data_IF_968937859160
#
_entry.id   IF_968937859160
#
_cell.length_a   1.000
_cell.length_b   1.000
_cell.length_c   1.000
_cell.angle_alpha   90.00
_cell.angle_beta   90.00
_cell.angle_gamma   90.00
#
_symmetry.space_group_name_H-M   'P 1'
#
loop_
_entity.id
_entity.type
_entity.pdbx_description
1 polymer ?
#
# COMPACT_ATOMS: atom_id res chain seq x y z
N UNK A 1 -2.86 -12.77 -14.11
CA UNK A 1 -3.90 -12.72 -12.31
C UNK A 1 -3.26 -13.71 -11.41
N UNK A 2 -3.31 -13.70 -10.48
CA UNK A 2 -2.84 -14.64 -9.41
C UNK A 2 -3.96 -14.66 -8.27
N UNK A 3 -3.91 -16.08 -7.43
CA UNK A 3 -4.63 -16.24 -6.23
C UNK A 3 -3.64 -16.85 -5.28
N UNK A 4 -3.53 -16.06 -4.49
CA UNK A 4 -2.66 -16.89 -2.92
C UNK A 4 -3.95 -16.86 -1.99
N UNK A 5 -3.89 -18.27 -1.37
CA UNK A 5 -4.71 -18.57 0.03
C UNK A 5 -3.96 -19.30 0.87
N UNK A 6 -3.95 -18.88 2.32
CA UNK A 6 -3.69 -19.69 2.89
C UNK A 6 -3.99 -20.01 4.26
N UNK A 7 -5.48 -19.76 4.48
CA UNK A 7 -6.11 -20.42 4.57
C UNK A 7 -6.51 -20.27 6.15
N UNK A 8 -6.25 -21.01 6.92
CA UNK A 8 -7.02 -21.21 8.53
C UNK A 8 -5.09 -20.99 9.60
N UNK A 9 -5.49 -20.50 10.06
CA UNK A 9 -3.87 -20.80 11.44
C UNK A 9 -3.73 -18.54 11.01
N UNK A 10 -2.16 -18.52 11.82
CA UNK A 10 -1.35 -17.30 11.83
C UNK A 10 -1.14 -17.72 10.90
N UNK A 11 -0.91 -16.70 9.76
CA UNK A 11 -0.15 -16.73 8.64
C UNK A 11 0.52 -15.58 8.90
N UNK A 12 1.67 -15.92 7.88
CA UNK A 12 2.93 -14.73 7.21
C UNK A 12 3.34 -14.90 6.30
N UNK A 13 3.04 -13.59 5.36
CA UNK A 13 3.21 -13.49 3.98
C UNK A 13 4.08 -11.95 3.84
N UNK A 14 4.98 -12.87 2.64
CA UNK A 14 6.32 -11.51 2.57
C UNK A 14 6.10 -11.26 0.82
N UNK A 15 6.06 -10.00 0.14
CA UNK A 15 5.95 -9.86 -1.10
C UNK A 15 6.89 -8.83 -1.28
N UNK A 16 8.17 -8.80 -1.52
CA UNK A 16 8.81 -7.80 -2.18
C UNK A 16 8.99 -7.97 -3.66
N UNK A 17 8.68 -6.65 -4.08
CA UNK A 17 8.85 -6.80 -5.33
C UNK A 17 10.55 -5.26 -5.36
N UNK A 18 11.54 -5.68 -6.39
CA UNK A 18 12.37 -4.86 -6.34
C UNK A 18 13.15 -4.61 -7.31
N UNK A 19 12.90 -3.44 -8.33
CA UNK A 19 13.50 -3.03 -9.70
C UNK A 19 14.79 -2.10 -9.81
N UNK A 20 15.68 -2.46 -10.13
CA UNK A 20 17.17 -1.70 -10.51
C UNK A 20 17.55 -1.39 -11.95
N UNK A 21 17.99 -0.71 -12.41
CA UNK A 21 18.56 -0.60 -13.31
C UNK A 21 18.23 0.71 -14.34
N UNK A 22 18.69 0.44 -15.67
CA UNK A 22 18.42 1.73 -16.49
C UNK A 22 17.45 1.06 -17.70
N UNK A 23 16.40 2.40 -17.83
CA UNK A 23 15.15 1.86 -19.08
C UNK A 23 14.21 1.92 -17.44
N UNK A 24 12.57 1.59 -18.41
CA UNK A 24 11.67 1.29 -17.81
C UNK A 24 11.67 -0.02 -16.87
N UNK A 25 11.08 0.86 -15.58
CA UNK A 25 11.17 0.19 -14.36
C UNK A 25 10.06 -0.46 -13.68
N UNK A 26 9.44 -1.14 -13.85
CA UNK A 26 8.03 -1.26 -12.74
C UNK A 26 8.63 -2.19 -11.49
N UNK A 27 7.72 -1.63 -10.40
CA UNK A 27 7.60 -2.35 -8.82
C UNK A 27 5.98 -2.33 -8.52
N UNK A 28 5.94 -3.84 -8.57
CA UNK A 28 4.41 -4.17 -8.41
C UNK A 28 4.50 -5.23 -6.62
N UNK A 29 4.44 -4.80 -6.03
CA UNK A 29 4.03 -5.84 -4.97
C UNK A 29 2.94 -7.16 -5.31
N UNK A 30 1.55 -6.57 -5.44
CA UNK A 30 0.88 -7.75 -5.87
C UNK A 30 -0.16 -6.81 -7.49
N UNK A 31 0.04 -7.30 -8.28
CA UNK A 31 -0.45 -6.95 -9.93
C UNK A 31 -2.20 -7.92 -10.55
N UNK A 32 -3.09 -7.41 -10.24
CA UNK A 32 -4.55 -8.47 -10.77
C UNK A 32 -4.36 -9.55 -10.10
N UNK A 33 -4.44 -9.32 -8.88
CA UNK A 33 -4.26 -10.24 -7.78
C UNK A 33 -5.11 -10.77 -7.03
N UNK A 34 -5.81 -11.77 -6.27
CA UNK A 34 -6.51 -12.19 -4.73
C UNK A 34 -5.82 -12.78 -4.18
N UNK A 35 -5.39 -12.11 -3.30
CA UNK A 35 -4.96 -12.47 -1.95
C UNK A 35 -6.09 -12.58 -0.68
N UNK A 36 -5.86 -14.16 -0.02
CA UNK A 36 -6.94 -14.66 1.48
C UNK A 36 -5.82 -14.94 2.16
N UNK A 37 -5.79 -14.62 3.15
CA UNK A 37 -5.16 -14.92 4.31
C UNK A 37 -6.20 -16.46 5.45
N UNK A 38 -7.49 -15.70 5.23
CA UNK A 38 -8.29 -16.72 6.10
C UNK A 38 -8.81 -16.34 7.28
N UNK A 39 -8.35 -17.30 8.53
CA UNK A 39 -9.04 -17.20 9.63
C UNK A 39 -7.59 -17.04 10.84
N UNK A 40 -7.25 -16.36 11.31
CA UNK A 40 -5.97 -16.41 12.30
C UNK A 40 -5.19 -15.20 12.61
N UNK A 41 -4.47 -14.49 13.25
CA UNK A 41 -3.99 -13.79 13.49
C UNK A 41 -2.61 -13.19 12.09
N UNK A 42 -3.19 -13.19 11.51
CA UNK A 42 -2.40 -12.89 9.77
C UNK A 42 -1.39 -11.68 9.85
N UNK A 43 -0.02 -11.94 9.21
CA UNK A 43 0.58 -10.62 9.16
C UNK A 43 1.36 -10.58 7.60
N UNK A 44 1.05 -9.69 7.21
CA UNK A 44 1.09 -9.52 5.25
C UNK A 44 2.17 -8.34 5.26
N UNK A 45 3.11 -8.12 4.91
CA UNK A 45 4.17 -7.51 4.57
C UNK A 45 4.27 -7.54 3.11
N UNK A 46 4.50 -6.08 2.56
CA UNK A 46 4.62 -5.66 1.00
C UNK A 46 5.39 -4.49 0.75
N UNK A 47 6.54 -5.22 0.06
CA UNK A 47 7.05 -3.88 -0.21
C UNK A 47 7.86 -3.73 -2.15
N UNK A 48 7.35 -2.58 -2.31
CA UNK A 48 7.35 -2.74 -3.82
C UNK A 48 8.81 -1.22 -4.35
N UNK A 49 9.36 -1.55 -4.46
CA UNK A 49 11.00 -0.50 -4.60
C UNK A 49 11.24 -0.15 -5.92
N UNK A 50 11.55 0.64 -6.39
CA UNK A 50 12.25 0.76 -7.87
C UNK A 50 13.45 2.36 -7.69
N UNK A 51 14.23 1.93 -7.98
CA UNK A 51 15.33 3.04 -8.28
C UNK A 51 16.05 3.09 -9.12
N UNK A 52 15.83 3.61 -9.79
CA UNK A 52 16.21 4.08 -11.18
C UNK A 52 16.59 5.81 -11.10
N UNK A 53 17.59 5.97 -12.48
CA UNK A 53 18.13 7.17 -12.75
C UNK A 53 17.37 7.73 -13.73
N UNK A 54 16.88 7.83 -14.54
CA UNK A 54 16.28 8.36 -15.82
C UNK A 54 14.60 8.23 -16.27
N UNK A 55 13.77 7.31 -16.03
CA UNK A 55 12.61 7.12 -15.92
C UNK A 55 11.20 7.11 -15.28
N UNK A 56 10.28 7.12 -16.69
CA UNK A 56 8.91 6.82 -15.31
C UNK A 56 8.70 5.33 -15.02
N UNK A 57 8.91 5.34 -13.61
CA UNK A 57 9.10 4.16 -13.05
C UNK A 57 8.15 3.91 -11.77
N UNK A 58 6.93 3.57 -11.52
CA UNK A 58 6.07 3.50 -10.69
C UNK A 58 6.30 2.19 -9.78
N UNK A 59 6.62 2.91 -8.25
CA UNK A 59 6.27 1.92 -7.48
C UNK A 59 4.67 1.52 -6.82
N UNK A 60 4.41 0.26 -6.90
CA UNK A 60 2.82 0.30 -6.66
C UNK A 60 2.88 -0.95 -5.56
N UNK A 61 2.27 -0.94 -4.90
CA UNK A 61 2.45 -1.60 -3.79
C UNK A 61 1.44 -3.04 -3.82
N UNK A 62 0.03 -2.65 -4.26
CA UNK A 62 -1.15 -3.44 -4.57
C UNK A 62 -1.73 -2.70 -5.78
N UNK A 63 -2.18 -3.38 -7.04
CA UNK A 63 -2.93 -2.78 -8.07
C UNK A 63 -3.72 -3.39 -8.75
N UNK A 64 -5.00 -3.73 -8.91
CA UNK A 64 -5.96 -4.06 -8.99
C UNK A 64 -6.28 -5.36 -8.39
N UNK A 65 -5.77 -5.48 -7.09
CA UNK A 65 -6.10 -6.44 -6.04
C UNK A 65 -7.02 -6.44 -5.32
N UNK A 66 -7.38 -7.22 -4.91
CA UNK A 66 -8.44 -8.02 -3.91
C UNK A 66 -7.80 -8.65 -2.87
N UNK A 67 -7.83 -7.72 -1.46
CA UNK A 67 -7.10 -8.43 -0.67
C UNK A 67 -8.02 -8.55 0.28
N UNK A 68 -8.09 -10.14 1.29
CA UNK A 68 -9.16 -10.30 2.46
C UNK A 68 -8.33 -10.79 3.41
N UNK A 69 -8.06 -10.05 4.62
CA UNK A 69 -6.90 -11.02 5.16
C UNK A 69 -8.28 -11.97 6.40
N UNK A 70 -9.62 -11.71 6.63
CA UNK A 70 -10.54 -12.91 6.98
C UNK A 70 -10.92 -12.75 8.68
N UNK A 71 -10.72 -13.50 9.24
CA UNK A 71 -11.56 -13.12 10.37
C UNK A 71 -9.91 -13.44 11.92
N UNK A 72 -10.09 -12.24 12.37
CA UNK A 72 -8.87 -12.27 13.57
C UNK A 72 -7.86 -10.93 13.74
N UNK A 73 -7.55 -10.57 14.39
CA UNK A 73 -6.43 -9.38 14.79
C UNK A 73 -5.03 -9.63 13.82
N UNK A 74 -5.04 -8.67 12.47
CA UNK A 74 -4.69 -9.11 11.29
C UNK A 74 -3.14 -7.59 11.62
N UNK A 75 -2.84 -7.66 10.71
CA UNK A 75 -1.43 -6.47 10.18
C UNK A 75 -1.35 -6.83 9.09
N UNK A 76 -1.13 -5.28 8.10
CA UNK A 76 -1.14 -4.97 6.95
C UNK A 76 0.09 -4.28 7.06
N UNK A 77 1.21 -4.54 6.65
CA UNK A 77 2.33 -3.75 6.20
C UNK A 77 2.73 -3.14 4.69
N UNK A 78 2.03 -2.18 4.12
CA UNK A 78 2.55 -2.05 2.39
C UNK A 78 3.27 -0.54 2.33
N UNK A 79 4.67 -0.94 1.74
CA UNK A 79 5.35 0.25 1.58
C UNK A 79 4.87 0.31 -0.05
N UNK A 80 5.71 1.11 -0.55
CA UNK A 80 5.80 1.33 -1.98
C UNK A 80 7.01 2.72 -1.81
N UNK A 81 8.42 2.35 -2.27
CA UNK A 81 9.46 3.55 -3.05
C UNK A 81 9.48 3.63 -4.09
N UNK A 82 9.89 5.01 -4.26
CA UNK A 82 10.26 5.42 -6.11
C UNK A 82 10.97 6.41 -5.22
N UNK A 83 12.44 5.67 -5.90
CA UNK A 83 13.82 6.75 -6.17
C UNK A 83 14.25 6.56 -7.09
N UNK A 84 14.87 8.05 -7.15
CA UNK A 84 15.40 8.30 -8.42
C UNK A 84 16.00 9.30 -9.11
N UNK A 85 15.78 9.78 -9.99
CA UNK A 85 16.18 11.01 -11.34
C UNK A 85 15.04 10.81 -12.30
N UNK A 86 14.28 11.59 -12.67
CA UNK A 86 13.22 12.04 -13.34
C UNK A 86 11.65 12.11 -12.71
N UNK A 87 10.55 11.37 -13.64
CA UNK A 87 9.87 11.58 -12.60
C UNK A 87 9.22 10.13 -11.68
N UNK A 88 8.79 10.53 -10.82
CA UNK A 88 8.49 9.02 -10.10
C UNK A 88 7.47 9.20 -8.87
N UNK A 89 7.09 8.29 -9.31
CA UNK A 89 5.40 7.53 -8.83
C UNK A 89 4.95 6.49 -7.87
N UNK A 90 4.95 6.93 -6.49
CA UNK A 90 4.69 5.91 -5.76
C UNK A 90 3.14 5.61 -5.07
N UNK A 91 2.35 4.25 -5.37
CA UNK A 91 1.09 3.93 -5.03
C UNK A 91 1.43 2.95 -4.10
N UNK A 92 0.48 3.31 -2.87
CA UNK A 92 0.98 2.47 -1.88
C UNK A 92 -0.78 1.02 -1.97
N UNK A 93 -1.57 1.31 -2.68
CA UNK A 93 -2.73 0.61 -3.30
C UNK A 93 -3.71 1.40 -4.26
N UNK A 94 -3.95 1.36 -5.49
CA UNK A 94 -4.35 1.50 -6.12
C UNK A 94 -5.34 0.60 -6.68
N UNK A 95 -6.75 1.02 -6.99
CA UNK A 95 -8.16 0.27 -7.54
C UNK A 95 -8.06 -1.12 -6.84
N UNK A 96 -7.50 -1.61 -5.73
CA UNK A 96 -7.58 -2.19 -4.60
C UNK A 96 -8.84 -2.66 -3.99
N UNK A 97 -9.06 -3.40 -3.29
CA UNK A 97 -10.44 -3.41 -2.04
C UNK A 97 -9.41 -4.36 -0.99
N UNK A 98 -9.20 -3.83 -0.27
CA UNK A 98 -8.57 -4.36 1.16
C UNK A 98 -9.89 -4.87 2.23
N UNK A 99 -10.34 -5.88 2.71
CA UNK A 99 -10.91 -5.99 3.73
C UNK A 99 -9.73 -6.56 4.98
N UNK A 100 -10.29 -6.38 6.28
CA UNK A 100 -9.21 -7.22 7.32
C UNK A 100 -9.97 -8.35 8.02
N UNK A 101 -11.60 -8.08 7.77
CA UNK A 101 -12.74 -8.89 8.69
C UNK A 101 -13.25 -9.05 7.51
N UNK A 102 -13.60 -10.87 8.17
CA UNK A 102 -15.20 -10.81 7.34
C UNK A 102 -16.61 -10.28 7.77
N UNK A 103 -17.25 -10.18 7.01
CA UNK A 103 -18.35 -9.73 7.50
C UNK A 103 -19.48 -10.38 8.15
N UNK A 104 -19.11 -11.67 8.68
CA UNK A 104 -19.65 -12.42 9.41
C UNK A 104 -19.70 -12.97 11.26
N UNK A 105 -18.02 -12.07 11.09
CA UNK A 105 -17.13 -12.82 12.18
C UNK A 105 -17.31 -11.82 13.04
N UNK A 106 -17.02 -12.05 14.41
CA UNK A 106 -16.11 -11.31 15.98
C UNK A 106 -14.91 -10.47 15.39
N UNK A 107 -15.18 -9.74 14.64
CA UNK A 107 -13.64 -8.87 13.98
C UNK A 107 -12.45 -8.90 15.52
N UNK A 108 -11.28 -8.56 14.45
CA UNK A 108 -10.10 -8.53 15.47
C UNK A 108 -9.77 -6.80 15.61
N UNK A 109 -9.01 -6.74 16.46
CA UNK A 109 -8.21 -5.54 16.80
C UNK A 109 -7.23 -4.75 15.46
N UNK A 110 -7.41 -4.45 14.34
CA UNK A 110 -6.74 -4.77 13.34
C UNK A 110 -5.47 -3.78 12.87
N UNK A 111 -4.53 -3.69 12.55
CA UNK A 111 -3.70 -2.69 12.10
C UNK A 111 -3.09 -2.60 10.68
N UNK A 112 -3.37 -1.64 10.00
CA UNK A 112 -3.19 -1.34 8.86
C UNK A 112 -1.98 0.27 8.30
N UNK A 113 -0.73 -0.27 7.55
CA UNK A 113 0.23 0.97 7.34
C UNK A 113 0.34 0.48 6.24
N UNK A 114 -0.02 1.84 5.46
CA UNK A 114 0.29 1.99 4.08
C UNK A 114 0.95 3.12 3.71
N UNK A 115 1.99 3.18 3.37
CA UNK A 115 3.14 4.00 3.26
C UNK A 115 3.61 4.09 1.46
N UNK A 116 3.16 5.48 1.00
CA UNK A 116 3.89 5.71 -0.45
C UNK A 116 4.82 6.47 -0.66
N UNK A 117 6.22 6.62 -1.13
CA UNK A 117 7.35 7.57 -0.98
C UNK A 117 7.84 7.53 -2.53
N UNK A 118 7.93 9.20 -2.76
CA UNK A 118 8.39 9.31 -4.31
C UNK A 118 9.33 10.53 -3.49
N UNK A 119 10.88 10.26 -3.91
CA UNK A 119 11.83 11.29 -3.73
C UNK A 119 12.79 11.36 -4.66
N UNK A 120 13.24 12.17 -4.84
CA UNK A 120 14.56 12.75 -5.41
C UNK A 120 16.00 12.24 -4.70
N UNK A 121 16.75 11.60 -4.95
CA UNK A 121 18.20 11.93 -4.12
C UNK A 121 19.09 12.70 -4.46
N UNK A 122 18.85 13.15 -5.84
CA UNK A 122 19.97 14.21 -6.60
C UNK A 122 19.67 15.91 -6.33
N UNK A 123 20.03 16.72 -6.02
CA UNK A 123 19.86 17.74 -5.72
C UNK A 123 20.57 18.64 -6.75
N UNK A 124 20.17 18.14 -7.85
CA UNK A 124 20.61 19.26 -9.53
C UNK A 124 18.70 19.84 -9.97
N UNK A 125 18.85 21.02 -9.40
CA UNK A 125 18.01 21.71 -10.91
C UNK A 125 17.07 21.12 -11.95
N UNK A 126 16.94 19.94 -12.06
CA UNK A 126 16.43 19.34 -13.10
C UNK A 126 15.42 18.21 -12.50
N UNK A 127 14.82 18.77 -11.35
CA UNK A 127 13.65 17.93 -10.28
C UNK A 127 12.29 17.93 -11.29
N UNK A 128 12.32 16.70 -11.44
CA UNK A 128 11.09 16.24 -12.60
C UNK A 128 10.30 15.99 -11.25
N UNK A 129 8.84 15.91 -11.52
CA UNK A 129 7.94 15.67 -10.75
C UNK A 129 7.62 14.19 -9.74
N UNK A 130 7.37 14.60 -8.74
CA UNK A 130 7.14 13.34 -7.67
C UNK A 130 5.82 13.50 -7.30
N UNK A 131 5.32 11.96 -7.43
CA UNK A 131 4.01 11.88 -6.90
C UNK A 131 4.16 10.66 -6.07
N UNK A 132 3.12 10.54 -4.71
CA UNK A 132 3.28 9.79 -3.78
C UNK A 132 1.75 9.96 -3.22
N UNK A 133 1.23 8.18 -3.64
CA UNK A 133 0.19 8.53 -2.95
C UNK A 133 -0.36 7.16 -2.22
N UNK A 134 -1.03 6.85 -1.21
CA UNK A 134 -0.57 5.77 -0.12
C UNK A 134 -1.92 4.95 -0.62
N UNK A 135 -3.15 5.55 -0.46
CA UNK A 135 -4.15 5.25 -0.85
C UNK A 135 -4.95 5.54 -2.09
N UNK A 136 -5.35 4.75 -3.57
CA UNK A 136 -5.64 5.95 -4.31
C UNK A 136 -7.40 4.76 -4.90
N UNK A 137 -8.34 5.30 -5.27
CA UNK A 137 -9.38 4.71 -6.14
C UNK A 137 -9.33 3.59 -5.41
N UNK A 138 -9.38 3.16 -3.92
CA UNK A 138 -9.50 1.93 -3.69
C UNK A 138 -10.18 2.05 -2.07
N UNK A 139 -10.53 0.54 -1.92
CA UNK A 139 -11.62 0.35 -0.41
C UNK A 139 -11.07 -0.04 0.78
N UNK A 140 -11.14 -0.02 1.47
CA UNK A 140 -10.60 -0.34 2.70
C UNK A 140 -11.94 -0.25 3.73
N UNK A 141 -11.97 -1.50 4.22
CA UNK A 141 -13.29 -1.86 5.50
C UNK A 141 -12.11 -2.93 6.45
N UNK A 142 -11.99 -2.67 7.61
CA UNK A 142 -11.77 -3.23 8.84
C UNK A 142 -12.50 -4.15 9.53
N UNK A 143 -13.75 -3.56 9.59
CA UNK A 143 -14.95 -4.40 10.18
C UNK A 143 -15.21 -4.31 11.59
N UNK A 144 -14.97 -4.97 12.51
CA UNK A 144 -15.16 -4.42 14.20
C UNK A 144 -14.00 -4.87 14.60
N UNK A 145 -13.79 -4.18 15.39
CA UNK A 145 -12.73 -4.01 16.46
C UNK A 145 -12.33 -3.08 17.06
N UNK A 146 -10.83 -2.57 17.33
CA UNK A 146 -10.17 -1.02 17.66
C UNK A 146 -9.35 -1.19 16.92
N UNK A 147 -9.55 -0.72 15.70
CA UNK A 147 -8.43 -0.56 14.38
C UNK A 147 -7.83 0.39 14.35
N UNK A 148 -6.56 0.20 13.62
CA UNK A 148 -5.80 1.39 13.83
C UNK A 148 -5.17 1.28 11.96
N UNK A 149 -5.16 2.74 11.49
CA UNK A 149 -5.09 2.62 10.11
C UNK A 149 -4.25 3.59 10.11
N UNK A 150 -3.32 3.76 9.11
CA UNK A 150 -2.17 4.65 9.21
C UNK A 150 -2.06 5.17 7.69
N UNK A 151 -1.99 5.95 7.29
CA UNK A 151 -2.41 6.29 5.57
C UNK A 151 -1.25 6.84 4.96
N UNK A 152 0.01 7.05 4.81
CA UNK A 152 0.97 8.28 5.08
C UNK A 152 1.68 8.30 3.44
N UNK A 153 1.41 9.37 2.29
CA UNK A 153 2.26 9.86 0.95
C UNK A 153 3.40 11.29 1.55
N UNK A 154 4.45 10.78 0.89
CA UNK A 154 5.73 11.80 1.22
C UNK A 154 6.22 11.74 -0.26
N UNK A 155 5.92 12.82 -0.62
CA UNK A 155 6.65 13.28 -1.65
C UNK A 155 7.73 14.00 -1.97
N UNK A 156 8.74 14.01 -2.23
CA UNK A 156 9.83 14.65 -2.10
C UNK A 156 10.61 15.59 -3.69
N UNK A 157 10.87 16.80 -3.86
CA UNK A 157 11.34 17.23 -5.11
C UNK A 157 10.83 19.04 -5.60
N UNK A 158 11.07 18.69 -6.75
CA UNK A 158 10.53 20.43 -6.99
C UNK A 158 9.18 20.80 -7.36
N UNK A 159 8.41 19.44 -8.04
CA UNK A 159 7.57 19.43 -8.19
C UNK A 159 6.45 18.43 -7.50
N UNK A 160 6.06 18.73 -6.41
CA UNK A 160 5.47 17.09 -5.75
C UNK A 160 4.31 17.36 -5.38
N UNK A 161 3.44 16.26 -5.03
CA UNK A 161 2.28 16.38 -4.98
C UNK A 161 2.17 14.86 -4.22
N UNK A 162 1.55 14.46 -2.91
CA UNK A 162 1.26 13.63 -1.95
C UNK A 162 0.03 13.99 -1.41
N UNK A 163 -0.87 12.50 -1.45
CA UNK A 163 -2.07 11.98 -1.01
C UNK A 163 -2.51 10.89 -0.07
N UNK A 164 -2.57 11.40 1.43
CA UNK A 164 -2.61 10.33 1.84
C UNK A 164 -3.85 9.15 1.60
N UNK A 165 -4.94 9.86 1.22
CA UNK A 165 -5.92 9.11 0.33
C UNK A 165 -6.94 9.56 -0.97
N UNK A 166 -7.19 9.41 -1.68
CA UNK A 166 -7.03 10.10 -3.22
C UNK A 166 -8.33 8.98 -3.98
N UNK A 167 -9.91 9.69 -4.10
CA UNK A 167 -10.58 9.17 -4.47
C UNK A 167 -11.54 8.05 -4.04
N UNK A 168 -11.12 7.78 -2.82
CA UNK A 168 -11.20 6.53 -2.02
C UNK A 168 -12.16 6.43 -1.10
N UNK A 169 -12.46 5.20 -0.59
CA UNK A 169 -13.74 4.53 0.56
C UNK A 169 -13.03 4.11 1.34
N UNK A 170 -12.83 4.61 3.22
CA UNK A 170 -12.44 3.97 3.81
C UNK A 170 -13.54 3.54 4.97
N UNK A 171 -13.71 2.50 5.37
CA UNK A 171 -14.69 2.01 7.14
C UNK A 171 -14.36 1.41 7.37
N UNK A 172 -13.81 2.49 9.06
CA UNK A 172 -13.19 1.73 10.42
C UNK A 172 -14.66 0.19 10.78
N UNK A 173 -15.85 0.62 10.48
CA UNK A 173 -16.90 -0.48 10.90
C UNK A 173 -16.99 -0.37 12.37
N UNK A 174 -16.90 -1.01 13.33
CA UNK A 174 -17.53 -1.03 15.02
C UNK A 174 -16.49 -1.12 15.54
N UNK A 175 -16.30 -0.28 16.68
CA UNK A 175 -15.40 0.09 17.86
C UNK A 175 -14.77 1.07 17.96
N UNK A 176 -13.64 1.58 18.40
CA UNK A 176 -13.11 2.91 19.13
C UNK A 176 -11.60 2.83 17.91
N UNK A 177 -11.90 3.30 17.18
CA UNK A 177 -11.21 3.01 15.57
C UNK A 177 -9.94 4.38 15.60
N UNK A 178 -8.80 4.03 15.49
CA UNK A 178 -8.16 5.21 15.01
C UNK A 178 -7.41 5.23 13.82
N UNK A 179 -7.92 6.30 13.37
CA UNK A 179 -7.47 6.46 11.32
C UNK A 179 -6.89 7.61 11.19
N UNK A 180 -5.43 7.76 10.78
CA UNK A 180 -4.18 8.81 10.40
C UNK A 180 -4.07 8.72 9.08
N UNK A 181 -4.34 9.76 8.73
CA UNK A 181 -4.03 10.16 7.40
C UNK A 181 -3.19 11.36 6.88
N UNK A 182 -2.12 10.86 6.51
CA UNK A 182 -0.81 12.50 6.30
C UNK A 182 -0.14 12.11 4.89
N UNK A 183 -0.24 13.64 4.53
CA UNK A 183 0.38 13.83 3.22
C UNK A 183 1.77 14.78 3.36
N UNK A 184 2.87 14.48 2.54
CA UNK A 184 3.87 15.79 3.32
C UNK A 184 4.87 16.00 1.10
N UNK A 185 4.94 17.39 1.45
CA UNK A 185 5.24 17.18 0.05
C UNK A 185 6.43 18.46 0.43
#
# INVERSE_FOLDING_TARGET
KSILNTGAGNDQIDLNANSHGSGVQEAYGALDSIISTGAGNDNLNIHANTNDNINWDPAVGLSNTILDLGAGADSLHLNANANGSGVLEAYGATNTTINTDDLSSSGGDDYISIHASAGNWWDDNNAEKSTAIAFDKSILNTGAGNDQINLNANATGAETYAYGALDSIISTGAGNDYLNIHANT
#
